data_IF_776610292617
#
_entry.id   IF_776610292617
#
_cell.length_a   1.000
_cell.length_b   1.000
_cell.length_c   1.000
_cell.angle_alpha   90.00
_cell.angle_beta   90.00
_cell.angle_gamma   90.00
#
_symmetry.space_group_name_H-M   'P 1'
#
loop_
_entity.id
_entity.type
_entity.pdbx_description
1 polymer ?
#
# COMPACT_ATOMS: atom_id res chain seq x y z
N UNK A 1 8.33 3.30 19.50
CA UNK A 1 9.22 2.58 18.40
C UNK A 1 7.96 2.51 17.06
N UNK A 2 8.50 2.73 16.09
CA UNK A 2 7.36 2.93 15.34
C UNK A 2 7.69 1.08 14.46
N UNK A 3 6.66 0.61 14.03
CA UNK A 3 6.72 -0.50 13.48
C UNK A 3 7.03 -1.08 12.58
N UNK A 4 8.11 -1.75 12.72
CA UNK A 4 9.53 -2.05 12.00
C UNK A 4 8.73 -2.80 10.24
N UNK A 5 7.93 -3.75 10.52
CA UNK A 5 6.89 -4.22 9.65
C UNK A 5 5.80 -3.50 8.85
N UNK A 6 4.95 -3.61 8.39
CA UNK A 6 3.92 -2.65 7.47
C UNK A 6 3.26 -4.36 6.42
N UNK A 7 1.85 -4.71 7.04
CA UNK A 7 1.52 -5.82 6.28
C UNK A 7 0.60 -5.05 6.01
N UNK A 8 -0.48 -5.33 4.57
CA UNK A 8 -0.95 -5.08 3.72
C UNK A 8 -1.95 -6.81 2.83
N UNK A 9 -3.58 -6.04 2.82
CA UNK A 9 -4.24 -7.57 2.41
C UNK A 9 -5.08 -6.78 1.28
N UNK A 10 -4.46 -7.42 0.13
CA UNK A 10 -5.06 -7.09 -1.87
C UNK A 10 -5.98 -8.19 -1.98
N UNK A 11 -7.59 -7.97 -1.97
CA UNK A 11 -8.07 -8.73 -2.48
C UNK A 11 -8.28 -8.84 -3.75
N UNK A 12 -8.52 -9.87 -4.60
CA UNK A 12 -8.52 -9.73 -6.35
C UNK A 12 -9.75 -10.50 -6.66
N UNK A 13 -10.09 -11.46 -6.06
CA UNK A 13 -11.58 -12.16 -6.50
C UNK A 13 -12.19 -13.32 -5.52
N UNK A 14 -13.33 -13.34 -5.45
CA UNK A 14 -14.09 -13.94 -5.29
C UNK A 14 -14.42 -14.95 -6.41
N UNK A 15 -14.16 -16.30 -6.08
CA UNK A 15 -14.99 -17.65 -6.87
C UNK A 15 -15.19 -18.83 -6.07
N UNK A 16 -16.40 -19.19 -6.13
CA UNK A 16 -16.71 -21.26 -5.99
C UNK A 16 -16.56 -20.59 -4.31
N UNK A 17 -17.16 -19.90 -3.55
CA UNK A 17 -16.86 -19.76 -2.36
C UNK A 17 -15.39 -19.62 -1.17
N UNK A 18 -14.25 -19.10 -2.19
CA UNK A 18 -13.19 -19.03 -1.65
C UNK A 18 -12.79 -17.16 -2.00
N UNK A 19 -12.18 -16.45 -1.28
CA UNK A 19 -11.31 -15.17 -1.79
C UNK A 19 -10.01 -15.64 -2.01
N UNK A 20 -9.68 -15.25 -2.55
CA UNK A 20 -8.24 -14.98 -3.38
C UNK A 20 -7.73 -13.42 -2.94
N UNK A 21 -6.16 -13.81 -2.33
CA UNK A 21 -6.20 -11.98 -1.84
C UNK A 21 -4.07 -12.26 -1.98
N UNK A 22 -3.91 -11.29 -1.97
CA UNK A 22 -2.36 -11.01 -1.66
C UNK A 22 -1.81 -10.36 -0.19
N UNK A 23 -1.27 -11.14 0.24
CA UNK A 23 -0.31 -10.26 1.47
C UNK A 23 0.90 -9.60 1.02
N UNK A 24 0.95 -8.42 1.15
CA UNK A 24 2.40 -7.86 0.85
C UNK A 24 2.96 -7.36 2.37
N UNK A 25 3.97 -7.37 2.40
CA UNK A 25 4.60 -7.36 3.88
C UNK A 25 6.13 -6.24 3.52
N UNK A 26 5.81 -5.46 4.26
CA UNK A 26 6.80 -3.96 3.59
C UNK A 26 7.88 -4.43 4.82
N UNK A 27 9.13 -4.67 4.87
CA UNK A 27 10.26 -3.87 5.61
C UNK A 27 10.77 -2.61 5.77
N UNK A 28 10.07 -1.62 6.39
CA UNK A 28 9.93 -0.14 6.55
C UNK A 28 11.34 0.40 6.83
N UNK A 29 12.24 0.87 6.17
CA UNK A 29 13.36 1.23 6.01
C UNK A 29 14.55 0.72 6.52
N UNK A 30 14.17 -0.69 6.46
CA UNK A 30 15.02 -1.97 7.35
C UNK A 30 16.00 -2.57 5.88
N UNK A 31 17.50 -2.68 6.68
CA UNK A 31 18.25 -3.55 5.93
C UNK A 31 17.72 -5.49 6.09
N UNK A 32 17.04 -5.76 4.73
CA UNK A 32 16.65 -7.42 4.90
C UNK A 32 17.30 -7.97 5.37
N UNK A 33 19.03 -8.17 5.22
CA UNK A 33 19.92 -8.66 4.91
C UNK A 33 20.56 -9.21 6.54
N UNK A 34 20.02 -7.71 7.56
CA UNK A 34 20.29 -7.96 8.81
C UNK A 34 19.02 -8.22 9.69
N UNK A 35 19.83 -8.83 10.87
CA UNK A 35 18.12 -9.26 12.14
C UNK A 35 17.69 -7.69 12.04
N UNK A 36 16.41 -8.03 12.37
CA UNK A 36 15.91 -6.68 12.73
C UNK A 36 15.78 -6.30 13.79
N UNK A 37 16.03 -7.27 15.34
CA UNK A 37 16.55 -6.64 16.76
C UNK A 37 17.50 -7.93 17.18
N UNK A 38 17.79 -7.62 17.92
CA UNK A 38 18.97 -8.50 18.39
C UNK A 38 18.09 -9.66 19.14
N UNK A 39 18.29 -10.72 19.02
CA UNK A 39 17.56 -12.44 18.87
C UNK A 39 16.26 -12.53 17.59
N UNK A 40 16.06 -11.16 17.09
CA UNK A 40 15.64 -12.01 15.51
C UNK A 40 16.34 -12.30 14.81
N UNK A 41 15.81 -12.98 13.38
CA UNK A 41 16.48 -13.43 12.59
C UNK A 41 16.59 -12.17 11.35
N UNK A 42 17.26 -12.49 10.20
CA UNK A 42 17.23 -11.12 9.22
C UNK A 42 15.63 -11.54 8.32
N UNK A 43 15.10 -10.43 7.92
CA UNK A 43 13.71 -10.51 7.07
C UNK A 43 13.97 -11.24 5.98
N UNK A 44 14.99 -11.55 5.21
CA UNK A 44 15.71 -12.33 3.99
C UNK A 44 15.51 -13.99 4.56
N UNK A 45 15.84 -14.36 5.91
CA UNK A 45 15.77 -15.51 6.09
C UNK A 45 14.82 -16.03 7.05
N UNK A 46 13.76 -15.19 6.88
CA UNK A 46 12.92 -15.57 7.79
C UNK A 46 11.73 -16.32 6.70
N UNK A 47 11.16 -17.38 7.16
CA UNK A 47 9.73 -18.03 6.69
C UNK A 47 8.75 -17.60 8.04
N UNK A 48 7.79 -16.79 6.96
CA UNK A 48 6.97 -15.94 7.20
C UNK A 48 5.73 -17.06 7.20
N UNK A 49 5.17 -17.12 8.52
CA UNK A 49 3.41 -17.40 8.84
C UNK A 49 2.52 -16.50 9.01
N UNK A 50 1.08 -16.95 8.38
CA UNK A 50 0.60 -15.76 8.59
C UNK A 50 -0.89 -16.57 9.03
N UNK A 51 -1.67 -15.56 9.56
CA UNK A 51 -2.90 -15.88 9.78
C UNK A 51 -4.00 -14.73 9.53
N UNK A 52 -4.90 -15.23 8.89
CA UNK A 52 -6.20 -14.44 8.15
C UNK A 52 -7.31 -14.22 9.19
N UNK A 53 -7.64 -12.96 8.96
CA UNK A 53 -8.55 -12.07 10.72
C UNK A 53 -9.65 -11.75 9.66
N UNK A 54 -10.94 -12.18 9.65
CA UNK A 54 -12.22 -11.51 9.52
C UNK A 54 -13.11 -10.92 9.90
N UNK A 55 -13.56 -9.52 9.64
CA UNK A 55 -14.62 -9.20 10.72
C UNK A 55 -16.15 -9.03 9.30
N UNK A 56 -17.24 -9.71 9.94
CA UNK A 56 -18.13 -9.80 9.60
C UNK A 56 -19.14 -8.84 9.83
N UNK A 57 -19.33 -7.39 9.44
CA UNK A 57 -19.53 -6.29 9.78
C UNK A 57 -18.96 -5.15 8.77
N UNK A 58 -19.54 -4.12 8.90
CA UNK A 58 -19.20 -3.13 8.17
C UNK A 58 -19.81 -1.87 9.06
N UNK A 59 -19.81 -2.29 10.32
CA UNK A 59 -20.70 -1.11 11.12
C UNK A 59 -19.33 -0.44 12.49
N UNK A 60 -18.76 0.11 11.34
CA UNK A 60 -17.57 0.77 11.21
C UNK A 60 -16.22 0.56 11.12
N UNK A 61 -15.34 0.83 11.71
CA UNK A 61 -13.69 1.35 11.14
C UNK A 61 -13.48 -0.63 11.48
N UNK A 62 -12.23 -1.60 11.20
CA UNK A 62 -11.61 -2.70 11.57
C UNK A 62 -11.14 -2.30 13.04
N UNK A 63 -11.95 -3.28 13.86
CA UNK A 63 -11.58 -3.06 15.21
C UNK A 63 -10.62 -4.49 15.58
N UNK A 64 -9.25 -4.70 15.88
CA UNK A 64 -9.11 -6.09 16.09
C UNK A 64 -9.72 -6.74 16.94
N UNK A 65 -10.64 -6.48 17.72
CA UNK A 65 -11.44 -7.07 18.98
C UNK A 65 -12.87 -7.95 18.67
N UNK A 66 -12.92 -7.29 17.23
CA UNK A 66 -14.15 -7.69 16.76
C UNK A 66 -13.44 -8.82 15.52
N UNK A 67 -12.29 -9.08 15.48
CA UNK A 67 -11.87 -10.41 14.12
C UNK A 67 -11.60 -11.33 14.53
N UNK A 68 -12.61 -12.55 13.84
CA UNK A 68 -12.14 -13.71 13.93
C UNK A 68 -11.16 -14.13 12.99
N UNK A 69 -10.78 -15.11 13.56
CA UNK A 69 -9.47 -15.93 13.10
C UNK A 69 -10.12 -17.21 11.80
N UNK A 70 -9.20 -16.69 10.56
CA UNK A 70 -9.91 -17.97 9.67
C UNK A 70 -9.47 -19.19 9.72
N UNK A 71 -10.07 -20.22 9.66
CA UNK A 71 -9.23 -21.50 9.79
C UNK A 71 -8.55 -22.16 8.80
N UNK A 72 -8.93 -21.41 7.13
CA UNK A 72 -9.10 -22.11 5.99
C UNK A 72 -8.03 -21.17 4.88
N UNK A 73 -6.72 -20.40 5.89
CA UNK A 73 -6.41 -20.03 5.07
C UNK A 73 -4.78 -20.48 4.69
N UNK A 74 -4.58 -20.47 3.12
CA UNK A 74 -4.27 -21.30 2.38
C UNK A 74 -3.30 -20.14 1.88
N UNK A 75 -1.38 -20.35 1.95
CA UNK A 75 -0.77 -19.86 1.53
C UNK A 75 0.03 -20.45 0.11
N UNK A 76 -0.34 -19.91 -1.13
CA UNK A 76 0.04 -20.65 -2.37
C UNK A 76 1.42 -20.60 -2.71
N UNK A 77 2.74 -19.92 -2.26
CA UNK A 77 4.08 -19.60 -1.87
C UNK A 77 4.29 -19.28 -0.89
N UNK A 78 4.70 -19.90 -0.05
CA UNK A 78 5.65 -20.09 0.98
C UNK A 78 7.13 -20.05 0.74
N UNK A 79 7.84 -19.29 1.10
CA UNK A 79 9.53 -19.10 1.12
C UNK A 79 10.08 -19.30 2.50
N UNK A 80 11.09 -20.25 2.09
CA UNK A 80 12.01 -20.50 3.53
C UNK A 80 13.25 -19.15 3.58
N UNK A 81 13.00 -18.76 2.54
CA UNK A 81 14.34 -17.45 2.60
C UNK A 81 14.40 -16.75 1.31
N UNK A 82 14.75 -15.34 1.14
CA UNK A 82 14.57 -14.62 0.33
C UNK A 82 16.25 -14.08 -0.11
N UNK A 83 17.11 -14.90 0.75
CA UNK A 83 18.60 -13.84 1.06
C UNK A 83 19.16 -13.66 -0.24
N UNK A 84 19.34 -15.55 -0.88
CA UNK A 84 19.91 -14.94 -2.23
C UNK A 84 19.39 -13.92 -3.15
N UNK A 85 18.33 -13.57 -3.31
CA UNK A 85 17.56 -12.72 -4.05
C UNK A 85 17.85 -11.52 -3.77
N UNK A 86 17.79 -11.15 -2.29
CA UNK A 86 18.53 -9.67 -2.19
C UNK A 86 20.08 -9.78 -2.08
N UNK A 87 20.77 -10.08 -1.94
CA UNK A 87 22.19 -10.28 -2.52
C UNK A 87 22.41 -10.24 -3.77
N UNK A 88 21.91 -11.33 -4.47
CA UNK A 88 21.11 -10.78 -6.17
C UNK A 88 21.41 -9.37 -6.34
N UNK A 89 19.88 -8.92 -5.98
CA UNK A 89 19.45 -7.48 -6.13
C UNK A 89 21.05 -6.22 -5.33
N UNK A 90 21.36 -6.52 -4.63
CA UNK A 90 21.95 -5.74 -4.23
C UNK A 90 23.57 -5.46 -5.24
N UNK A 91 23.95 -6.99 -5.46
CA UNK A 91 25.23 -6.95 -6.48
C UNK A 91 24.53 -6.15 -7.96
N UNK A 92 23.71 -6.38 -8.23
CA UNK A 92 23.07 -5.91 -9.42
C UNK A 92 23.07 -4.52 -10.10
N UNK A 93 22.18 -4.11 -8.45
CA UNK A 93 22.26 -2.32 -8.86
C UNK A 93 23.89 -1.73 -8.44
N UNK A 94 24.57 -2.27 -7.52
CA UNK A 94 25.74 -2.24 -6.95
C UNK A 94 26.84 -1.92 -8.36
N UNK A 95 27.04 -3.07 -8.98
CA UNK A 95 28.01 -2.92 -10.24
C UNK A 95 27.29 -2.91 -11.48
N UNK A 96 26.01 -2.82 -11.67
CA UNK A 96 25.91 -2.47 -13.54
C UNK A 96 25.02 -1.27 -13.03
N UNK A 97 23.94 -1.07 -12.20
CA UNK A 97 23.61 0.64 -12.63
C UNK A 97 24.46 2.07 -11.52
N UNK A 98 25.34 1.31 -11.03
CA UNK A 98 26.13 2.22 -10.32
C UNK A 98 25.88 2.61 -9.01
N UNK A 99 24.46 2.00 -8.70
CA UNK A 99 24.76 2.88 -7.38
C UNK A 99 24.81 1.89 -5.78
N UNK A 100 25.01 2.62 -5.03
CA UNK A 100 25.32 2.06 -3.69
C UNK A 100 24.31 2.11 -2.47
N UNK A 101 23.74 0.90 -2.12
CA UNK A 101 23.04 0.65 -0.97
C UNK A 101 23.80 1.15 0.27
N UNK A 102 23.04 1.97 0.80
CA UNK A 102 23.50 2.42 2.35
C UNK A 102 22.57 2.41 3.28
N UNK A 103 22.76 1.80 4.65
CA UNK A 103 21.99 1.46 5.86
C UNK A 103 21.91 2.77 6.69
N UNK A 104 23.18 3.93 6.55
CA UNK A 104 22.87 4.68 7.05
C UNK A 104 21.93 6.14 6.60
N UNK A 105 21.65 5.85 4.80
CA UNK A 105 20.65 6.07 4.00
C UNK A 105 19.14 6.07 4.77
N UNK A 106 19.06 4.98 5.41
CA UNK A 106 17.42 3.91 5.33
C UNK A 106 17.31 5.07 6.72
N UNK A 107 18.30 4.89 8.14
CA UNK A 107 18.52 5.65 8.85
C UNK A 107 17.42 7.16 8.76
N UNK A 108 18.27 8.12 7.64
CA UNK A 108 17.90 9.32 7.50
C UNK A 108 16.33 9.79 7.10
N UNK A 109 15.58 8.66 6.77
CA UNK A 109 14.15 8.72 6.58
C UNK A 109 13.30 9.68 7.18
N UNK A 110 12.95 9.93 8.62
CA UNK A 110 12.41 11.01 9.69
C UNK A 110 12.84 12.15 9.45
N UNK A 111 14.32 12.55 9.19
CA UNK A 111 14.47 13.54 8.45
C UNK A 111 14.21 13.70 7.69
N UNK A 112 14.51 13.89 6.80
CA UNK A 112 13.72 14.27 5.50
C UNK A 112 12.53 14.47 5.25
N UNK A 113 11.76 13.96 6.37
CA UNK A 113 10.20 14.10 6.08
C UNK A 113 9.85 15.28 7.27
N UNK A 114 10.58 15.80 7.76
CA UNK A 114 10.48 16.81 8.77
C UNK A 114 10.45 17.75 8.05
N UNK A 115 11.95 17.80 7.37
CA UNK A 115 12.62 19.07 6.38
C UNK A 115 12.05 19.29 5.50
N UNK A 116 11.46 18.11 4.67
CA UNK A 116 10.17 18.14 3.77
C UNK A 116 8.75 19.02 3.96
N UNK A 117 8.38 18.48 5.09
CA UNK A 117 7.07 18.89 6.01
C UNK A 117 7.09 20.51 6.13
N UNK A 118 8.28 20.88 6.92
CA UNK A 118 8.93 22.68 6.55
C UNK A 118 8.89 23.15 5.32
N UNK A 119 9.44 22.58 4.58
CA UNK A 119 9.91 23.48 3.19
C UNK A 119 8.98 23.73 2.48
N UNK A 120 7.93 22.48 2.38
CA UNK A 120 6.80 22.39 2.18
C UNK A 120 5.36 22.81 3.02
N UNK A 121 5.40 22.84 4.00
CA UNK A 121 4.63 23.60 4.28
C UNK A 121 3.55 24.35 4.04
N UNK A 122 3.89 25.63 3.19
CA UNK A 122 2.86 26.18 2.33
C UNK A 122 2.90 26.42 1.11
N UNK A 123 3.06 24.90 1.22
CA UNK A 123 3.41 24.75 -1.05
C UNK A 123 2.56 23.70 -1.03
N UNK A 124 1.24 24.60 -2.29
CA UNK A 124 0.41 23.16 -2.20
C UNK A 124 0.47 22.92 -3.50
N UNK A 125 0.56 21.44 -3.91
CA UNK A 125 0.49 21.27 -5.23
C UNK A 125 -0.83 21.60 -5.92
N UNK A 126 -1.11 22.15 -6.85
CA UNK A 126 -2.51 22.19 -7.89
C UNK A 126 -2.18 21.50 -9.25
N UNK A 127 -3.21 20.55 -9.57
CA UNK A 127 -3.38 19.96 -10.64
C UNK A 127 -4.52 21.08 -11.67
N UNK A 128 -4.15 21.26 -12.89
CA UNK A 128 -4.95 21.98 -14.07
C UNK A 128 -5.76 20.70 -14.26
N UNK A 129 -6.91 20.86 -14.62
CA UNK A 129 -8.24 20.34 -15.26
C UNK A 129 -7.94 20.44 -17.12
N UNK A 130 -8.05 19.72 -18.07
CA UNK A 130 -7.95 20.11 -19.29
C UNK A 130 -9.55 19.92 -19.82
N UNK A 131 -9.80 20.88 -20.66
CA UNK A 131 -10.95 21.29 -21.20
C UNK A 131 -11.66 19.46 -21.65
N UNK A 132 -10.50 18.73 -22.04
CA UNK A 132 -11.35 17.39 -22.81
C UNK A 132 -11.80 16.56 -21.32
N UNK A 133 -11.16 16.81 -20.21
CA UNK A 133 -11.29 16.39 -18.80
C UNK A 133 -13.02 16.90 -18.53
N UNK A 134 -12.91 18.37 -18.66
CA UNK A 134 -14.33 19.15 -18.14
C UNK A 134 -15.44 18.47 -19.28
N UNK A 135 -15.50 18.22 -20.11
CA UNK A 135 -16.06 17.94 -21.19
C UNK A 135 -16.65 16.33 -21.36
N UNK A 136 -15.94 15.50 -20.53
CA UNK A 136 -16.23 14.36 -20.72
C UNK A 136 -17.33 14.18 -19.42
N UNK A 137 -18.01 14.60 -18.66
CA UNK A 137 -18.83 14.50 -17.93
C UNK A 137 -19.51 15.89 -17.73
N UNK A 138 -20.52 15.95 -16.85
CA UNK A 138 -21.38 17.31 -16.71
C UNK A 138 -20.49 17.96 -15.37
N UNK A 139 -19.29 19.03 -15.59
CA UNK A 139 -18.74 19.42 -14.94
C UNK A 139 -19.36 20.79 -14.60
N UNK A 140 -19.71 20.80 -13.31
CA UNK A 140 -19.68 21.91 -12.80
C UNK A 140 -18.64 23.06 -11.92
N UNK A 141 -18.02 22.14 -11.17
CA UNK A 141 -17.02 23.10 -10.65
C UNK A 141 -15.83 21.96 -10.02
N UNK A 142 -14.68 22.45 -9.73
CA UNK A 142 -13.17 21.74 -9.46
C UNK A 142 -14.08 21.12 -7.90
N UNK A 143 -13.70 20.17 -7.03
CA UNK A 143 -14.39 19.62 -6.02
C UNK A 143 -13.29 19.92 -5.02
N UNK A 144 -12.29 20.65 -5.35
CA UNK A 144 -11.04 20.60 -4.49
C UNK A 144 -10.70 21.98 -5.03
N UNK A 145 -10.13 23.13 -3.78
CA UNK A 145 -9.17 24.60 -3.84
C UNK A 145 -7.95 24.01 -4.62
N UNK A 146 -7.35 22.95 -4.86
CA UNK A 146 -6.30 22.60 -6.09
C UNK A 146 -6.02 21.90 -7.31
N UNK A 147 -7.48 21.66 -7.55
CA UNK A 147 -7.73 21.29 -8.96
C UNK A 147 -8.43 22.84 -10.18
N UNK A 148 -7.75 23.29 -10.60
CA UNK A 148 -7.39 24.70 -11.24
C UNK A 148 -8.16 24.64 -12.35
N UNK A 149 -8.79 25.61 -13.56
CA UNK A 149 -9.77 25.17 -14.58
C UNK A 149 -9.37 26.11 -15.23
N UNK A 150 -8.15 27.50 -15.40
CA UNK A 150 -7.47 28.74 -16.02
C UNK A 150 -6.24 28.30 -16.01
N UNK A 151 -5.77 29.85 -16.33
CA UNK A 151 -4.79 29.90 -17.21
C UNK A 151 -3.37 29.81 -15.59
N UNK A 152 -3.66 30.07 -14.88
CA UNK A 152 -2.91 29.75 -13.68
C UNK A 152 -1.41 28.90 -13.63
N UNK A 153 -2.36 27.64 -14.00
CA UNK A 153 -0.90 26.40 -14.09
C UNK A 153 -0.08 26.97 -15.20
N UNK A 154 -0.36 27.76 -16.66
CA UNK A 154 0.62 28.29 -17.97
C UNK A 154 1.87 29.58 -17.19
N UNK A 155 0.70 30.33 -16.36
CA UNK A 155 1.39 31.46 -15.49
C UNK A 155 2.66 30.75 -14.76
N UNK A 156 2.17 30.03 -13.89
CA UNK A 156 3.82 29.25 -12.69
C UNK A 156 4.01 28.38 -13.57
N UNK A 157 3.86 27.93 -14.66
CA UNK A 157 5.27 27.46 -15.14
C UNK A 157 5.89 28.34 -15.48
N UNK A 158 5.45 29.19 -16.44
CA UNK A 158 6.18 30.60 -16.85
C UNK A 158 7.03 31.34 -16.02
N UNK A 159 6.35 31.62 -15.05
CA UNK A 159 6.90 32.50 -14.06
C UNK A 159 7.62 31.39 -12.80
N UNK A 160 7.94 30.32 -12.84
CA UNK A 160 8.49 28.89 -12.05
C UNK A 160 9.85 29.92 -11.32
N UNK A 161 10.16 29.96 -10.14
CA UNK A 161 10.43 30.26 -8.78
C UNK A 161 11.60 29.69 -8.70
N UNK A 162 12.90 30.07 -9.08
CA UNK A 162 13.76 29.24 -9.04
C UNK A 162 14.22 28.50 -7.66
N UNK A 163 14.07 29.02 -6.65
CA UNK A 163 14.21 28.95 -5.03
C UNK A 163 12.85 27.69 -4.93
N UNK A 164 12.41 27.72 -5.46
CA UNK A 164 11.62 26.83 -4.65
C UNK A 164 11.56 24.99 -5.81
N UNK A 165 12.65 25.27 -6.85
CA UNK A 165 13.45 24.58 -7.77
C UNK A 165 13.67 23.65 -7.24
N UNK A 166 13.57 22.16 -6.74
CA UNK A 166 14.70 21.09 -7.00
C UNK A 166 15.94 20.81 -7.27
N UNK A 167 17.37 20.88 -5.84
CA UNK A 167 18.21 21.10 -6.74
C UNK A 167 18.43 19.58 -6.81
N UNK A 168 19.36 19.42 -8.11
CA UNK A 168 19.56 18.38 -8.54
C UNK A 168 20.82 17.66 -7.73
N UNK A 169 19.97 16.74 -6.81
CA UNK A 169 20.85 15.86 -5.67
C UNK A 169 20.98 14.48 -6.58
N UNK A 170 22.64 14.60 -6.62
CA UNK A 170 23.42 13.12 -7.07
C UNK A 170 23.00 12.02 -5.77
N UNK A 171 22.03 11.36 -6.95
CA UNK A 171 21.45 10.06 -6.36
C UNK A 171 22.24 8.74 -6.38
N UNK A 172 23.22 8.67 -6.59
CA UNK A 172 24.30 7.60 -6.52
C UNK A 172 23.80 6.83 -4.98
N UNK A 173 23.21 7.19 -4.29
CA UNK A 173 23.23 6.56 -3.11
C UNK A 173 21.59 6.23 -2.52
N UNK A 174 21.33 4.90 -2.91
CA UNK A 174 20.03 4.36 -2.12
C UNK A 174 19.55 3.71 -0.67
N UNK A 175 18.70 4.46 0.14
CA UNK A 175 17.97 3.54 0.69
C UNK A 175 17.57 2.19 0.70
N UNK A 176 17.51 1.11 1.99
CA UNK A 176 16.47 -0.21 1.18
C UNK A 176 15.24 0.03 1.16
N UNK A 177 14.52 1.46 1.67
CA UNK A 177 13.07 1.46 1.47
C UNK A 177 13.15 1.26 0.02
N UNK A 178 13.99 2.25 -1.09
CA UNK A 178 13.65 2.37 -2.07
C UNK A 178 14.10 1.21 -2.90
N UNK A 179 15.13 0.50 -2.52
CA UNK A 179 15.23 -0.60 -2.99
C UNK A 179 13.60 -1.43 -3.29
N UNK A 180 13.18 -1.90 -1.48
CA UNK A 180 11.80 -2.49 -1.37
C UNK A 180 10.87 -2.05 -2.45
N UNK A 181 10.94 -0.93 -2.26
CA UNK A 181 9.73 0.01 -3.47
C UNK A 181 10.11 -0.35 -5.15
N UNK A 182 11.51 -0.58 -5.15
CA UNK A 182 11.89 -1.19 -7.02
C UNK A 182 10.85 -2.41 -7.01
N UNK A 183 11.53 -3.16 -6.31
CA UNK A 183 10.78 -4.83 -6.05
C UNK A 183 9.66 -5.09 -5.91
N UNK A 184 9.18 -4.06 -5.48
CA UNK A 184 7.24 -3.90 -5.64
C UNK A 184 6.81 -3.53 -7.05
N UNK A 185 7.55 -2.74 -7.72
CA UNK A 185 7.44 -2.96 -9.06
C UNK A 185 7.02 -3.57 -9.92
N UNK A 186 7.70 -4.44 -9.81
CA UNK A 186 7.62 -6.32 -10.23
C UNK A 186 7.42 -7.24 -9.87
N UNK A 187 5.90 -7.47 -9.33
CA UNK A 187 5.45 -8.31 -9.16
C UNK A 187 5.73 -9.74 -9.04
N UNK A 188 6.53 -10.34 -9.73
CA UNK A 188 7.48 -11.29 -9.73
C UNK A 188 9.01 -11.55 -9.02
N UNK A 189 9.44 -10.36 -8.96
CA UNK A 189 10.65 -9.96 -7.74
C UNK A 189 9.86 -10.19 -6.44
N UNK A 190 8.88 -9.26 -6.42
CA UNK A 190 8.29 -8.79 -5.06
C UNK A 190 8.24 -10.14 -4.40
N UNK A 191 7.58 -11.13 -5.06
CA UNK A 191 7.22 -12.68 -4.55
C UNK A 191 8.20 -13.15 -4.51
N UNK A 192 9.51 -13.44 -5.33
CA UNK A 192 11.02 -14.11 -5.00
C UNK A 192 11.35 -13.23 -3.55
N UNK A 193 11.10 -12.38 -3.63
CA UNK A 193 11.53 -11.41 -2.57
C UNK A 193 11.21 -11.60 -0.90
N UNK A 194 10.18 -12.23 -0.67
CA UNK A 194 9.35 -12.21 0.36
C UNK A 194 8.43 -11.60 0.62
N UNK A 195 8.32 -9.99 -0.40
CA UNK A 195 7.11 -9.25 -0.18
C UNK A 195 5.73 -9.57 -0.39
N UNK A 196 5.62 -10.16 -1.51
CA UNK A 196 4.18 -10.84 -1.89
C UNK A 196 3.66 -11.93 -1.60
N UNK A 197 2.83 -12.53 -1.12
CA UNK A 197 2.45 -13.45 -0.59
C UNK A 197 1.01 -13.90 -1.13
N UNK A 198 0.40 -14.75 -2.44
CA UNK A 198 -0.60 -15.34 -2.73
C UNK A 198 -1.69 -15.79 -1.82
N UNK A 199 -2.40 -15.57 -1.01
CA UNK A 199 -3.09 -16.50 -0.21
C UNK A 199 -4.70 -16.83 -0.51
N UNK A 200 -5.24 -17.76 -0.02
CA UNK A 200 -6.85 -17.73 0.29
C UNK A 200 -7.59 -18.06 1.05
N UNK A 201 -8.78 -17.87 1.46
CA UNK A 201 -9.64 -18.16 2.75
C UNK A 201 -10.90 -18.85 2.09
N UNK A 202 -11.67 -19.58 2.56
CA UNK A 202 -12.67 -19.97 2.23
C UNK A 202 -13.85 -18.99 3.26
N UNK A 203 -15.11 -18.71 2.07
CA UNK A 203 -16.13 -17.97 3.17
C UNK A 203 -16.84 -18.46 4.29
N UNK A 204 -17.35 -20.23 3.39
CA UNK A 204 -17.70 -21.07 4.05
C UNK A 204 -17.02 -21.48 5.64
N UNK A 205 -16.43 -20.81 6.24
CA UNK A 205 -15.36 -20.96 7.35
C UNK A 205 -16.52 -20.75 8.57
N UNK A 206 -17.21 -19.56 8.76
CA UNK A 206 -18.12 -18.88 9.11
C UNK A 206 -19.64 -18.37 9.01
N UNK A 207 -20.60 -19.16 9.52
CA UNK A 207 -22.00 -19.24 9.00
C UNK A 207 -21.97 -17.32 8.44
N UNK A 208 -22.78 -17.16 7.09
CA UNK A 208 -22.74 -15.77 6.59
C UNK A 208 -21.71 -14.74 6.51
N UNK A 209 -20.45 -15.76 6.22
CA UNK A 209 -19.37 -14.66 6.41
C UNK A 209 -19.42 -14.00 4.60
N UNK A 210 -19.17 -12.56 4.99
CA UNK A 210 -19.62 -11.50 4.19
C UNK A 210 -20.84 -11.44 3.53
N UNK A 211 -21.87 -12.06 3.89
CA UNK A 211 -23.24 -11.62 3.59
C UNK A 211 -23.29 -10.22 2.92
N UNK A 212 -23.06 -9.34 4.11
CA UNK A 212 -23.14 -8.18 3.86
C UNK A 212 -21.90 -7.35 4.07
N UNK A 213 -21.14 -8.19 3.63
CA UNK A 213 -20.18 -6.83 3.05
C UNK A 213 -19.54 -7.38 4.99
N UNK A 214 -17.76 -6.96 4.79
CA UNK A 214 -17.17 -6.76 5.90
C UNK A 214 -15.60 -6.76 6.03
N UNK A 215 -14.53 -6.58 6.68
CA UNK A 215 -12.89 -6.54 6.18
C UNK A 215 -12.85 -7.94 6.67
N UNK A 216 -11.19 -7.98 5.68
CA UNK A 216 -10.33 -8.75 5.45
C UNK A 216 -9.17 -8.25 5.90
N UNK A 217 -8.04 -8.54 6.91
CA UNK A 217 -6.81 -8.13 7.26
C UNK A 217 -5.76 -9.17 7.27
N UNK A 218 -4.08 -9.65 7.17
CA UNK A 218 -3.72 -10.43 7.74
C UNK A 218 -2.62 -9.91 8.74
N UNK A 219 -1.62 -10.74 9.95
CA UNK A 219 -0.95 -10.99 10.87
C UNK A 219 -0.25 -12.01 10.71
N UNK A 220 1.05 -11.88 11.37
CA UNK A 220 1.92 -12.92 11.52
C UNK A 220 1.23 -14.18 12.78
N UNK A 221 1.10 -15.19 12.20
CA UNK A 221 0.56 -15.78 13.39
C UNK A 221 1.70 -16.79 13.80
N UNK A 222 1.33 -17.65 15.14
CA UNK A 222 1.65 -17.99 16.06
C UNK A 222 2.94 -18.48 15.67
N UNK A 223 3.84 -18.49 16.18
CA UNK A 223 5.38 -19.36 15.83
C UNK A 223 6.32 -18.71 14.63
N UNK A 224 5.46 -17.52 14.39
CA UNK A 224 6.56 -17.00 13.42
C UNK A 224 7.74 -16.24 13.86
N UNK A 225 8.77 -16.19 13.08
CA UNK A 225 9.91 -15.30 14.06
C UNK A 225 9.55 -13.36 14.26
N UNK A 226 8.10 -13.14 13.73
CA UNK A 226 7.58 -11.74 13.86
C UNK A 226 6.37 -11.71 14.69
N UNK A 227 5.93 -12.85 15.15
CA UNK A 227 4.64 -12.43 16.24
C UNK A 227 4.76 -11.43 16.83
N UNK A 228 3.69 -11.04 16.49
CA UNK A 228 3.40 -9.46 17.92
C UNK A 228 4.31 -8.53 17.00
N UNK A 229 5.10 -8.52 15.98
CA UNK A 229 5.58 -7.27 15.05
C UNK A 229 4.94 -6.43 14.02
N UNK A 230 3.52 -7.12 13.52
CA UNK A 230 2.75 -6.62 13.23
C UNK A 230 1.67 -5.48 13.55
N UNK A 231 2.89 -4.57 14.14
CA UNK A 231 2.20 -3.13 14.91
C UNK A 231 1.73 -2.43 13.65
N UNK A 232 1.72 -2.48 12.07
CA UNK A 232 1.34 -1.56 10.96
C UNK A 232 0.58 -2.82 10.60
N UNK A 233 -0.81 -3.16 10.80
CA UNK A 233 -1.70 -4.02 9.91
C UNK A 233 -3.10 -3.18 9.19
N UNK A 234 -3.34 -3.15 8.08
CA UNK A 234 -4.62 -2.56 7.58
C UNK A 234 -5.33 -3.99 6.82
N UNK A 235 -6.71 -3.78 6.42
CA UNK A 235 -7.66 -4.11 6.48
C UNK A 235 -8.14 -3.66 5.33
N UNK A 236 -8.55 -4.57 3.89
CA UNK A 236 -9.42 -4.42 2.93
C UNK A 236 -10.40 -4.37 3.33
N UNK A 237 -11.67 -3.82 2.86
CA UNK A 237 -13.12 -3.69 2.70
C UNK A 237 -13.54 -4.88 2.02
N UNK A 238 -14.42 -5.57 2.11
CA UNK A 238 -15.37 -6.87 1.11
C UNK A 238 -16.77 -6.89 1.00
N UNK A 239 -16.93 -6.25 0.09
CA UNK A 239 -18.36 -5.97 -0.33
C UNK A 239 -19.35 -7.43 -0.19
N UNK A 240 -20.35 -6.77 -0.17
CA UNK A 240 -21.64 -7.84 0.15
C UNK A 240 -21.19 -9.41 -1.07
N UNK A 241 -21.04 -10.34 -0.58
CA UNK A 241 -20.94 -11.48 -1.47
C UNK A 241 -22.26 -12.33 -1.75
N UNK A 242 -23.41 -12.04 -0.99
CA UNK A 242 -24.41 -12.67 -1.29
C UNK A 242 -25.25 -13.01 -2.03
N UNK A 243 -25.00 -14.26 -2.85
CA UNK A 243 -25.73 -14.72 -4.07
C UNK A 243 -25.13 -14.50 -5.09
N UNK A 244 -23.96 -14.08 -4.78
CA UNK A 244 -22.81 -14.42 -5.91
C UNK A 244 -22.29 -15.69 -5.71
N UNK A 245 -21.70 -15.99 -7.27
CA UNK A 245 -20.70 -17.10 -7.06
C UNK A 245 -18.96 -16.99 -7.63
N UNK A 246 -19.10 -15.80 -8.36
CA UNK A 246 -17.55 -14.93 -8.38
C UNK A 246 -17.99 -13.52 -8.70
N UNK A 247 -16.84 -12.73 -8.15
CA UNK A 247 -16.51 -11.17 -7.92
C UNK A 247 -15.40 -11.26 -8.19
N UNK A 248 -14.75 -9.71 -9.08
CA UNK A 248 -13.43 -9.20 -9.00
C UNK A 248 -13.71 -8.39 -7.76
N UNK A 249 -12.49 -8.37 -6.68
CA UNK A 249 -12.52 -7.55 -5.71
C UNK A 249 -11.21 -6.80 -5.97
N UNK A 250 -11.53 -5.43 -5.38
CA UNK A 250 -10.70 -4.18 -5.35
C UNK A 250 -10.85 -3.74 -3.82
N UNK A 251 -8.92 -3.35 -3.43
CA UNK A 251 -9.37 -2.69 -2.02
C UNK A 251 -8.40 -1.16 -2.91
N UNK A 252 -8.92 -0.23 -3.09
CA UNK A 252 -8.95 1.08 -3.57
C UNK A 252 -8.35 1.63 -2.12
N UNK A 253 -8.74 1.84 -1.16
CA UNK A 253 -8.00 1.84 0.20
C UNK A 253 -8.14 0.56 1.46
N UNK A 254 -6.81 0.92 2.33
CA UNK A 254 -6.24 0.20 3.01
C UNK A 254 -6.50 0.87 4.47
N UNK A 255 -7.55 0.19 5.39
CA UNK A 255 -7.87 0.86 6.28
C UNK A 255 -6.84 0.46 7.65
N UNK A 256 -6.46 1.23 8.39
CA UNK A 256 -5.51 0.34 9.61
C UNK A 256 -6.43 0.14 10.63
N UNK A 257 -6.33 -1.29 11.07
CA UNK A 257 -6.76 -1.97 12.19
C UNK A 257 -6.67 -1.39 13.18
N UNK A 258 -7.18 -1.20 14.12
CA UNK A 258 -6.91 -0.31 15.61
C UNK A 258 -8.01 -0.85 16.75
N UNK A 259 -7.00 -0.99 17.64
CA UNK A 259 -7.39 -1.78 19.31
C UNK A 259 -8.82 -0.80 19.57
N UNK A 260 -8.99 -0.17 19.02
CA UNK A 260 -9.92 1.04 19.50
C UNK A 260 -10.72 2.15 18.81
N UNK A 261 -11.58 2.31 18.87
CA UNK A 261 -12.59 3.29 17.27
C UNK A 261 -12.24 4.77 17.61
N UNK A 262 -11.15 5.05 16.52
CA UNK A 262 -10.96 6.69 16.61
C UNK A 262 -11.82 7.11 15.00
N UNK A 263 -13.12 7.60 15.47
CA UNK A 263 -13.74 8.35 14.37
C UNK A 263 -13.28 9.93 13.63
N UNK A 264 -13.35 9.90 12.90
CA UNK A 264 -12.83 11.06 12.49
C UNK A 264 -13.70 11.50 11.20
N UNK A 265 -13.81 12.65 10.84
CA UNK A 265 -15.24 13.45 9.51
C UNK A 265 -14.39 12.71 8.05
N UNK A 266 -13.22 12.80 8.09
CA UNK A 266 -11.85 11.90 7.19
C UNK A 266 -12.79 10.83 6.53
N UNK A 267 -12.81 10.08 7.27
CA UNK A 267 -12.86 9.02 7.09
C UNK A 267 -14.19 8.56 6.12
N UNK A 268 -15.31 9.53 6.77
CA UNK A 268 -16.33 9.35 5.60
C UNK A 268 -16.40 9.63 4.00
N UNK A 269 -15.15 10.27 3.67
CA UNK A 269 -14.95 10.53 2.55
C UNK A 269 -13.94 9.09 1.79
N UNK A 270 -13.15 8.83 2.60
CA UNK A 270 -12.19 7.68 2.25
C UNK A 270 -12.85 6.48 2.47
N UNK A 271 -13.83 5.84 3.24
CA UNK A 271 -14.82 5.05 2.93
C UNK A 271 -15.93 5.10 1.65
N UNK A 272 -16.48 6.58 1.56
CA UNK A 272 -16.93 6.52 0.54
C UNK A 272 -16.15 6.12 -0.96
N UNK A 273 -15.13 6.95 -1.17
CA UNK A 273 -13.99 6.16 -2.38
C UNK A 273 -14.23 4.68 -2.42
N UNK A 274 -13.86 4.12 -1.08
CA UNK A 274 -13.61 2.26 -1.16
C UNK A 274 -14.85 1.53 -1.34
N UNK A 275 -15.86 2.28 -1.25
CA UNK A 275 -16.99 1.76 -1.77
C UNK A 275 -17.58 2.18 -3.22
N UNK A 276 -17.31 3.51 -3.78
CA UNK A 276 -17.28 3.77 -5.19
C UNK A 276 -16.16 2.76 -6.29
N UNK A 277 -15.26 2.45 -5.54
CA UNK A 277 -14.07 1.78 -6.53
C UNK A 277 -13.58 0.10 -5.86
N UNK A 278 -14.89 -0.71 -5.36
CA UNK A 278 -14.78 -1.46 -4.97
C UNK A 278 -14.82 -3.10 -6.51
N UNK A 279 -14.75 -2.35 -6.79
CA UNK A 279 -14.25 -3.06 -8.68
C UNK A 279 -13.62 -2.86 -9.18
N UNK A 280 -12.36 -1.93 -8.90
CA UNK A 280 -11.18 -1.79 -9.42
C UNK A 280 -11.26 -1.06 -10.68
N UNK A 281 -12.75 -0.89 -11.22
CA UNK A 281 -12.25 -0.01 -12.35
C UNK A 281 -12.61 1.34 -12.20
N UNK A 282 -11.59 2.31 -12.91
CA UNK A 282 -11.94 3.52 -12.92
C UNK A 282 -12.94 4.24 -14.06
N UNK A 283 -13.51 5.15 -13.47
CA UNK A 283 -14.91 5.31 -13.67
C UNK A 283 -14.74 6.69 -14.62
N UNK A 284 -13.24 7.18 -14.50
CA UNK A 284 -13.09 8.68 -15.84
C UNK A 284 -12.10 8.52 -15.85
N UNK A 285 -10.88 8.19 -16.86
CA UNK A 285 -9.73 7.98 -17.04
C UNK A 285 -10.02 9.22 -18.13
N UNK A 286 -8.49 9.82 -18.18
CA UNK A 286 -8.02 10.93 -18.72
C UNK A 286 -6.84 11.51 -18.55
N UNK A 287 -6.02 10.72 -19.77
CA UNK A 287 -3.97 10.44 -20.54
C UNK A 287 -4.25 11.86 -21.01
N UNK A 288 -5.10 12.98 -21.10
CA UNK A 288 -4.23 13.99 -21.82
C UNK A 288 -3.35 15.11 -21.48
N UNK A 289 -2.14 14.65 -21.76
CA UNK A 289 -1.24 15.87 -21.21
C UNK A 289 -1.65 17.36 -22.11
N UNK A 290 -1.09 18.14 -21.23
CA UNK A 290 -0.97 19.43 -21.89
C UNK A 290 -0.53 19.88 -22.71
N UNK A 291 -1.16 20.63 -23.81
CA UNK A 291 -0.43 20.13 -25.52
C UNK A 291 1.11 21.17 -25.72
N UNK A 292 1.30 21.92 -25.02
CA UNK A 292 2.35 23.15 -24.95
C UNK A 292 2.58 23.81 -23.55
N UNK A 293 3.80 24.30 -23.06
CA UNK A 293 4.08 25.23 -22.26
C UNK A 293 3.47 26.64 -22.59
N UNK A 294 3.53 26.88 -24.05
CA UNK A 294 3.44 27.81 -24.45
C UNK A 294 2.05 28.57 -24.31
#
# INVERSE_FOLDING_TARGET
>A
MEPSLCILTFPQYYQNGRITFNIVVIPRNLNPLLPLEAGLPAFADTELLFKAMVINSLDGLPLAGNALESSSLIIENQITSSREIWEALKTQMELTDGMKISDAESGKAEQRSGDALDRYKNVSIRKYLPDSYRSSFNFVRARSKYAVTGDEYSCAIKNKNTENTDKNTQRDVLSWGKVTALCLRNPALAEKAGLIYKASIAVNDAANLFENGGWLYTGFAAGSAFEGLDGMKYAARIPALKGLNERVLFSAVQFPVAQTAVNNVGYDEVLKDAIVYDDGFAKIVHANQPVNQD
#
